data_IF_975776391179
#
_entry.id   IF_975776391179
#
_cell.length_a   1.000
_cell.length_b   1.000
_cell.length_c   1.000
_cell.angle_alpha   90.00
_cell.angle_beta   90.00
_cell.angle_gamma   90.00
#
_symmetry.space_group_name_H-M   'P 1'
#
loop_
_entity.id
_entity.type
_entity.pdbx_description
1 polymer ?
#
# COMPACT_ATOMS: atom_id res chain seq x y z
N UNK A 1 -22.42 -6.81 -3.69
CA UNK A 1 -21.38 -7.42 -4.12
C UNK A 1 -19.85 -6.72 -3.49
N UNK A 2 -19.60 -7.79 -2.70
CA UNK A 2 -18.21 -7.41 -1.79
C UNK A 2 -17.24 -7.39 -2.99
N UNK A 3 -16.61 -6.28 -3.13
CA UNK A 3 -14.87 -6.73 -4.23
C UNK A 3 -14.17 -6.97 -3.63
N UNK A 4 -13.31 -7.72 -3.99
CA UNK A 4 -12.35 -8.51 -3.55
C UNK A 4 -11.27 -7.62 -3.91
N UNK A 5 -10.20 -7.19 -2.81
CA UNK A 5 -9.03 -6.93 -2.89
C UNK A 5 -8.06 -6.83 -3.83
N UNK A 6 -8.56 -7.95 -4.66
CA UNK A 6 -7.99 -8.07 -6.39
C UNK A 6 -8.92 -7.36 -7.21
N UNK A 7 -10.12 -7.25 -7.28
CA UNK A 7 -11.03 -6.25 -8.00
C UNK A 7 -10.50 -5.42 -8.21
N UNK A 8 -10.20 -4.58 -6.65
CA UNK A 8 -9.86 -3.16 -6.53
C UNK A 8 -8.46 -3.07 -6.84
N UNK A 9 -7.71 -3.42 -7.20
CA UNK A 9 -6.66 -3.37 -7.54
C UNK A 9 -6.16 -3.26 -8.70
N UNK A 10 -6.65 -3.64 -9.91
CA UNK A 10 -6.91 -3.55 -11.58
C UNK A 10 -7.46 -2.32 -11.34
N UNK A 11 -8.39 -2.11 -10.98
CA UNK A 11 -9.28 -0.64 -11.33
C UNK A 11 -8.06 0.58 -11.05
N UNK A 12 -7.47 0.57 -9.75
CA UNK A 12 -6.09 1.70 -9.43
C UNK A 12 -5.27 1.40 -10.53
N UNK A 13 -5.10 0.59 -10.47
CA UNK A 13 -3.90 0.19 -11.90
C UNK A 13 -4.20 0.96 -13.10
N UNK A 14 -4.84 0.73 -13.98
CA UNK A 14 -5.85 1.32 -14.90
C UNK A 14 -6.18 2.99 -14.59
N UNK A 15 -6.52 3.17 -13.44
CA UNK A 15 -6.95 4.70 -13.30
C UNK A 15 -5.68 5.44 -13.67
N UNK A 16 -4.33 4.60 -12.44
CA UNK A 16 -2.82 5.29 -12.53
C UNK A 16 -2.47 5.20 -13.84
N UNK A 17 -2.82 4.36 -14.37
CA UNK A 17 -1.88 4.16 -16.12
C UNK A 17 -2.40 5.30 -17.04
N UNK A 18 -4.00 5.75 -16.40
CA UNK A 18 -4.66 6.57 -17.34
C UNK A 18 -4.09 8.53 -17.06
N UNK A 19 -3.60 8.45 -15.38
CA UNK A 19 -3.07 9.57 -15.31
C UNK A 19 -1.31 9.51 -15.43
N UNK A 20 -0.95 8.63 -15.15
CA UNK A 20 0.40 8.94 -15.05
C UNK A 20 1.02 8.95 -16.51
N UNK A 21 0.10 7.99 -17.24
CA UNK A 21 0.52 7.94 -18.91
C UNK A 21 1.79 7.19 -19.11
N UNK A 22 1.75 5.87 -18.35
CA UNK A 22 2.80 5.21 -17.84
C UNK A 22 2.59 3.97 -17.86
N UNK A 23 3.17 2.78 -17.88
CA UNK A 23 2.98 1.71 -17.72
C UNK A 23 3.42 0.85 -16.17
N UNK A 24 2.15 0.50 -15.46
CA UNK A 24 2.27 -0.07 -14.08
C UNK A 24 2.55 -1.10 -14.19
N UNK A 25 3.17 -1.67 -13.32
CA UNK A 25 3.73 -3.13 -13.09
C UNK A 25 3.15 -3.00 -11.55
N UNK A 26 1.96 -4.29 -11.24
CA UNK A 26 1.95 -4.57 -10.21
C UNK A 26 2.83 -5.60 -9.62
N UNK A 27 3.16 -5.06 -7.98
CA UNK A 27 4.00 -6.39 -8.12
C UNK A 27 3.29 -7.69 -7.69
N UNK A 28 4.12 -8.77 -7.68
CA UNK A 28 3.80 -10.05 -7.98
C UNK A 28 4.41 -10.41 -6.60
N UNK A 29 5.66 -10.27 -5.93
CA UNK A 29 6.26 -10.87 -4.96
C UNK A 29 6.48 -9.74 -3.82
N UNK A 30 6.20 -9.72 -2.94
CA UNK A 30 6.72 -8.86 -1.75
C UNK A 30 7.63 -8.19 -1.75
N UNK A 31 8.96 -9.04 -2.08
CA UNK A 31 10.36 -8.69 -2.39
C UNK A 31 10.59 -7.56 -3.42
N UNK A 32 9.77 -7.47 -4.41
CA UNK A 32 9.31 -6.63 -5.49
C UNK A 32 9.46 -5.24 -4.54
N UNK A 33 8.51 -5.29 -4.21
CA UNK A 33 7.97 -3.74 -2.78
C UNK A 33 9.48 -3.13 -2.32
N UNK A 34 9.69 -4.55 -1.37
CA UNK A 34 11.16 -3.90 -0.56
C UNK A 34 12.02 -3.67 -1.64
N UNK A 35 12.66 -3.79 -2.74
CA UNK A 35 13.46 -3.89 -3.51
C UNK A 35 12.97 -2.45 -4.08
N UNK A 36 11.60 -2.03 -4.76
CA UNK A 36 11.41 -0.67 -5.20
C UNK A 36 11.43 0.58 -4.29
N UNK A 37 11.31 -0.19 -2.76
CA UNK A 37 11.75 1.53 -1.78
C UNK A 37 13.33 1.35 -1.24
N UNK A 38 13.66 0.09 -1.77
CA UNK A 38 15.57 0.26 -1.53
C UNK A 38 15.86 1.30 -2.44
N UNK A 39 15.52 0.82 -4.26
CA UNK A 39 16.38 1.36 -5.09
C UNK A 39 16.29 3.31 -5.29
N UNK A 40 14.52 3.30 -4.69
CA UNK A 40 14.20 4.51 -4.84
C UNK A 40 14.02 4.98 -6.11
N UNK A 41 13.68 3.99 -7.01
CA UNK A 41 13.30 4.53 -8.27
C UNK A 41 11.85 4.42 -8.97
N UNK A 42 11.07 3.61 -7.24
CA UNK A 42 9.89 3.80 -8.00
C UNK A 42 9.33 4.24 -6.81
N UNK A 43 7.90 4.61 -6.71
CA UNK A 43 6.78 5.24 -5.80
C UNK A 43 6.31 3.95 -5.77
N UNK A 44 6.04 3.23 -4.42
CA UNK A 44 4.97 2.30 -4.35
C UNK A 44 3.75 2.57 -3.36
N UNK A 45 2.38 2.14 -4.44
CA UNK A 45 0.90 2.00 -3.51
C UNK A 45 0.86 0.91 -3.41
N UNK A 46 0.06 0.51 -2.22
CA UNK A 46 -0.29 -0.22 -1.54
C UNK A 46 -1.60 -0.37 -1.58
N UNK A 47 -2.22 -1.33 -1.92
CA UNK A 47 -3.71 -1.61 -1.67
C UNK A 47 -3.71 -2.24 -0.27
N UNK A 48 -5.07 -1.81 0.80
CA UNK A 48 -5.09 -2.77 2.09
C UNK A 48 -6.57 -2.55 2.24
N UNK A 49 -7.13 -3.36 3.00
CA UNK A 49 -8.44 -3.57 3.53
C UNK A 49 -8.65 -3.52 4.77
N UNK A 50 -7.82 -1.97 5.11
CA UNK A 50 -7.32 -1.53 6.78
C UNK A 50 -8.35 -1.17 7.40
N UNK A 51 -9.73 -1.04 6.68
CA UNK A 51 -10.50 -0.75 7.90
C UNK A 51 -11.93 -1.66 7.83
N UNK A 52 -12.65 -2.10 8.78
CA UNK A 52 -13.66 -2.92 8.97
C UNK A 52 -15.04 -3.02 7.96
N UNK A 53 -14.81 -1.04 7.27
CA UNK A 53 -15.83 -1.10 6.30
C UNK A 53 -15.72 -1.63 4.91
N UNK A 54 -14.85 -3.15 4.97
CA UNK A 54 -14.36 -3.54 3.82
C UNK A 54 -14.06 -2.81 2.24
N UNK A 55 -13.98 -1.56 2.86
CA UNK A 55 -13.58 -0.54 1.75
C UNK A 55 -11.67 -0.78 1.69
N UNK A 56 -11.27 -0.96 0.58
CA UNK A 56 -9.70 -0.93 0.33
C UNK A 56 -9.04 0.30 0.16
N UNK A 57 -7.99 0.39 0.98
CA UNK A 57 -7.45 1.98 1.56
C UNK A 57 -6.14 1.97 0.68
N UNK A 58 -5.40 3.18 0.30
CA UNK A 58 -4.30 2.97 -0.53
C UNK A 58 -3.61 3.70 0.21
N UNK A 59 -1.91 3.11 0.60
CA UNK A 59 -1.54 4.20 1.23
C UNK A 59 0.05 3.72 -0.02
N UNK A 60 0.32 5.10 0.25
CA UNK A 60 1.57 5.81 -0.51
C UNK A 60 2.66 5.36 0.32
N UNK A 61 3.65 4.34 -0.14
CA UNK A 61 4.99 3.61 1.14
C UNK A 61 5.98 4.76 0.32
N UNK A 62 6.51 5.35 1.76
CA UNK A 62 7.36 6.25 1.56
C UNK A 62 9.07 5.35 1.70
N UNK A 63 9.51 4.75 2.32
CA UNK A 63 10.51 3.98 2.89
C UNK A 63 10.76 3.06 3.91
N UNK A 64 11.85 2.45 3.95
CA UNK A 64 11.85 1.45 5.18
C UNK A 64 12.98 2.16 6.53
N UNK A 65 12.82 1.81 7.17
CA UNK A 65 13.38 2.30 9.13
C UNK A 65 13.48 1.12 9.57
N UNK A 66 14.28 0.58 9.79
CA UNK A 66 14.22 -0.88 10.61
C UNK A 66 13.78 -1.84 10.08
N UNK A 67 13.01 -2.20 10.94
CA UNK A 67 11.54 -3.23 10.91
C UNK A 67 10.56 -2.40 10.59
N UNK A 68 10.34 -1.58 10.03
CA UNK A 68 8.80 -0.74 9.67
C UNK A 68 9.08 -0.51 8.42
N UNK A 69 7.90 -0.52 7.62
CA UNK A 69 7.57 0.41 6.85
C UNK A 69 6.94 1.83 6.98
N UNK A 70 7.84 2.52 6.93
CA UNK A 70 6.78 4.19 6.98
C UNK A 70 5.72 4.85 5.10
N UNK A 71 4.79 4.72 5.40
CA UNK A 71 3.99 5.16 4.41
C UNK A 71 2.78 6.95 5.04
N UNK A 72 1.97 7.07 4.04
CA UNK A 72 1.73 8.20 4.23
C UNK A 72 0.10 7.51 3.57
N UNK A 73 -1.25 7.72 4.86
CA UNK A 73 -2.53 7.26 5.32
C UNK A 73 -3.09 8.11 4.60
N UNK A 74 -3.47 8.70 3.28
CA UNK A 74 -4.46 9.54 2.53
C UNK A 74 -6.15 9.42 2.82
N UNK A 75 -6.41 8.46 4.09
CA UNK A 75 -7.75 8.11 4.42
C UNK A 75 -7.58 9.03 5.96
N UNK A 76 -8.36 10.25 6.09
CA UNK A 76 -8.37 10.67 7.61
C UNK A 76 -9.54 9.22 8.02
N UNK A 77 -8.80 8.73 9.42
CA UNK A 77 -9.58 7.89 10.00
C UNK A 77 -10.45 8.56 10.29
N UNK A 78 -11.85 8.88 10.75
CA UNK A 78 -12.58 9.67 11.58
C UNK A 78 -12.99 9.09 12.48
N UNK A 79 -12.18 8.65 13.01
CA UNK A 79 -11.94 7.38 14.72
C UNK A 79 -13.22 6.95 14.69
N UNK A 80 -13.66 6.19 13.86
CA UNK A 80 -14.97 5.18 13.92
C UNK A 80 -14.34 3.61 13.49
N UNK A 81 -13.54 3.36 12.32
CA UNK A 81 -13.24 2.24 11.63
C UNK A 81 -12.15 1.48 13.19
N UNK A 82 -12.61 0.46 12.79
CA UNK A 82 -11.32 -0.86 13.80
C UNK A 82 -10.26 -1.23 12.40
N UNK A 83 -9.43 -0.84 13.05
CA UNK A 83 -8.08 -1.15 12.26
C UNK A 83 -7.62 -3.01 11.96
N UNK A 84 -7.47 -2.82 10.61
CA UNK A 84 -7.14 -4.68 10.97
C UNK A 84 -5.68 -4.80 10.93
N UNK A 85 -4.37 -4.04 11.17
CA UNK A 85 -3.52 -3.89 10.79
C UNK A 85 -2.83 -3.21 12.47
N UNK A 86 -2.06 -3.23 12.73
CA UNK A 86 -1.51 -2.74 14.02
C UNK A 86 -0.48 -1.54 12.97
N UNK A 87 -0.30 -0.22 13.68
CA UNK A 87 0.18 1.07 13.06
C UNK A 87 0.84 1.83 14.02
N UNK A 88 1.89 2.63 13.95
CA UNK A 88 2.42 3.47 14.91
C UNK A 88 2.18 5.14 14.13
N UNK A 89 2.12 6.24 14.71
CA UNK A 89 2.12 7.51 14.41
C UNK A 89 3.40 7.79 14.62
N UNK A 90 4.23 8.15 13.89
CA UNK A 90 5.52 9.15 13.48
C UNK A 90 5.59 10.26 13.65
N UNK A 91 7.03 10.74 14.20
CA UNK A 91 7.17 11.84 14.57
C UNK A 91 6.63 13.21 13.25
N UNK A 92 7.12 12.90 12.31
CA UNK A 92 7.21 13.15 10.84
C UNK A 92 6.02 13.34 10.25
N UNK A 93 5.21 12.69 10.95
CA UNK A 93 3.50 12.76 10.34
C UNK A 93 3.12 11.72 9.74
N UNK A 94 4.21 10.88 9.02
CA UNK A 94 4.33 9.54 8.56
C UNK A 94 3.28 8.55 9.43
N UNK A 95 3.12 7.57 9.22
CA UNK A 95 2.24 6.45 9.38
C UNK A 95 3.28 4.99 9.24
N UNK A 96 3.48 4.35 10.43
CA UNK A 96 4.06 3.11 10.03
C UNK A 96 3.96 1.74 10.43
N UNK A 97 3.85 0.80 9.50
CA UNK A 97 3.77 -1.06 9.61
C UNK A 97 4.40 -1.83 9.95
N UNK A 98 4.49 -2.70 10.80
CA UNK A 98 6.01 -3.86 10.62
C UNK A 98 6.38 -4.44 9.38
N UNK A 99 7.12 -4.57 8.83
CA UNK A 99 7.35 -5.30 7.40
C UNK A 99 6.75 -6.52 7.41
N UNK A 100 6.79 -7.37 8.33
CA UNK A 100 6.21 -9.05 8.60
C UNK A 100 4.34 -8.51 8.25
N UNK A 101 3.99 -7.58 9.29
CA UNK A 101 2.28 -7.90 9.13
C UNK A 101 2.28 -7.40 7.58
N UNK A 102 2.79 -6.37 6.92
CA UNK A 102 2.57 -5.88 5.30
C UNK A 102 2.88 -7.13 4.18
N UNK A 103 3.90 -8.20 5.02
CA UNK A 103 3.95 -9.27 4.14
C UNK A 103 2.66 -10.40 3.80
N UNK A 104 2.70 -10.65 5.31
CA UNK A 104 1.63 -11.79 5.56
C UNK A 104 0.24 -10.94 4.67
N UNK A 105 -0.16 -9.62 4.71
CA UNK A 105 -1.49 -9.34 4.20
C UNK A 105 -0.92 -9.62 2.63
N UNK A 106 -0.08 -9.47 2.49
CA UNK A 106 0.15 -9.62 0.49
C UNK A 106 0.62 -11.02 -0.17
N UNK A 107 0.94 -11.58 0.82
CA UNK A 107 1.15 -13.45 0.72
C UNK A 107 -0.36 -13.77 0.79
N UNK A 108 -1.32 -13.69 1.66
CA UNK A 108 -2.56 -14.20 1.88
C UNK A 108 -3.82 -13.36 0.77
N UNK A 109 -2.96 -12.82 -0.07
CA UNK A 109 -3.80 -12.02 -1.46
C UNK A 109 -4.82 -11.31 -1.01
N UNK A 110 -4.86 -10.68 0.39
CA UNK A 110 -5.40 -9.50 1.46
C UNK A 110 -5.24 -8.28 0.65
N UNK A 111 -3.76 -7.92 0.20
CA UNK A 111 -3.64 -6.68 -0.49
C UNK A 111 -2.53 -6.87 -1.42
N UNK A 112 -2.29 -5.93 -2.21
CA UNK A 112 -1.67 -5.90 -3.44
C UNK A 112 -0.76 -4.26 -3.93
N UNK A 113 0.21 -4.54 -4.52
CA UNK A 113 0.57 -3.74 -4.63
C UNK A 113 1.14 -2.85 -6.45
N UNK A 114 1.37 -1.72 -6.35
CA UNK A 114 1.63 -0.85 -7.47
C UNK A 114 3.26 -0.26 -7.52
N UNK A 115 4.07 -0.93 -8.75
CA UNK A 115 5.53 0.32 -8.57
C UNK A 115 5.05 1.33 -9.71
N UNK A 116 4.70 2.11 -9.42
CA UNK A 116 5.16 3.53 -10.15
C UNK A 116 6.47 3.54 -10.15
N UNK A 117 6.77 4.33 -11.97
CA UNK A 117 7.76 4.96 -12.02
C UNK A 117 7.91 7.15 -11.18
N UNK A 118 8.94 6.36 -11.02
CA UNK A 118 9.40 7.88 -10.59
C UNK A 118 9.73 8.77 -11.63
N UNK A 119 9.25 10.06 -11.74
CA UNK A 119 9.59 10.94 -13.12
C UNK A 119 10.24 11.76 -12.78
#
# INVERSE_FOLDING_TARGET
>A
MKRTAQGTLAQTQRLAMAVLKAPIKPATRFSDVLKALKDGKHRVVIEVPWYTDGCTHQLILSRIAGDRIHFLNTAKSSGRLKQTLPRRKEADGTESARIDDLRQLFESARCGALLLPRR
#
